data_IF_101956822779
#
_entry.id   IF_101956822779
#
_cell.length_a   1.000
_cell.length_b   1.000
_cell.length_c   1.000
_cell.angle_alpha   90.00
_cell.angle_beta   90.00
_cell.angle_gamma   90.00
#
_symmetry.space_group_name_H-M   'P 1'
#
loop_
_entity.id
_entity.type
_entity.pdbx_description
1 polymer ?
#
# COMPACT_ATOMS: atom_id res chain seq x y z
N UNK A 1 -9.63 -5.65 6.21
CA UNK A 1 -9.04 -4.36 7.14
C UNK A 1 -9.24 -2.76 6.19
N UNK A 2 -9.48 -1.79 7.02
CA UNK A 2 -9.87 -0.90 6.61
C UNK A 2 -8.52 -0.22 6.28
N UNK A 3 -7.82 0.43 5.38
CA UNK A 3 -6.40 0.90 5.23
C UNK A 3 -6.97 2.58 5.81
N UNK A 4 -5.79 3.67 6.18
CA UNK A 4 -6.15 4.68 6.18
C UNK A 4 -4.82 5.53 5.08
N UNK A 5 -5.46 6.01 4.09
CA UNK A 5 -5.05 7.64 3.47
C UNK A 5 -3.90 7.98 4.43
N UNK A 6 -2.80 8.38 3.97
CA UNK A 6 -1.64 9.23 5.01
C UNK A 6 -1.13 10.12 3.72
N UNK A 7 -0.75 11.89 4.53
CA UNK A 7 -0.26 12.65 3.68
C UNK A 7 1.19 12.79 4.00
N UNK A 8 2.41 13.46 3.47
CA UNK A 8 3.73 13.98 3.54
C UNK A 8 4.34 13.10 4.61
N UNK A 9 4.04 11.73 4.59
CA UNK A 9 4.92 10.90 5.00
C UNK A 9 6.15 9.80 4.15
N UNK A 10 7.11 9.92 4.60
CA UNK A 10 7.89 8.91 3.93
C UNK A 10 8.01 7.33 4.33
N UNK A 11 7.77 6.13 3.11
CA UNK A 11 7.29 4.83 2.79
C UNK A 11 7.72 4.18 4.65
N UNK A 12 9.44 4.56 5.30
CA UNK A 12 9.89 3.43 6.16
C UNK A 12 8.78 4.48 7.41
N UNK A 13 7.43 5.33 7.44
CA UNK A 13 7.05 5.85 8.57
C UNK A 13 5.81 5.45 8.31
N UNK A 14 4.98 4.65 7.30
CA UNK A 14 3.91 4.10 7.08
C UNK A 14 3.41 2.80 8.43
N UNK A 15 2.46 3.26 8.83
CA UNK A 15 1.94 2.11 9.87
C UNK A 15 1.46 0.94 8.84
N UNK A 16 1.16 -0.18 9.46
CA UNK A 16 0.36 -1.32 8.83
C UNK A 16 -0.85 -0.93 8.53
N UNK A 17 -1.59 -1.39 7.14
CA UNK A 17 -2.73 -0.49 6.47
C UNK A 17 -2.65 0.78 5.64
N UNK A 18 -1.41 1.61 6.11
CA UNK A 18 -1.48 2.94 5.59
C UNK A 18 -0.62 2.93 3.74
N UNK A 19 -1.64 3.82 3.12
CA UNK A 19 -1.25 4.07 2.39
C UNK A 19 -1.12 5.80 1.77
N UNK A 20 -0.39 6.03 0.72
CA UNK A 20 0.04 7.41 0.49
C UNK A 20 1.19 7.90 -0.84
N UNK A 21 0.84 8.86 -1.12
CA UNK A 21 1.86 9.50 -2.12
C UNK A 21 3.14 9.76 -1.38
N UNK A 22 4.62 10.16 -1.60
CA UNK A 22 5.34 10.25 -1.81
C UNK A 22 5.65 11.42 -2.43
N UNK A 23 5.42 12.55 -1.71
CA UNK A 23 6.16 13.67 -3.53
C UNK A 23 7.81 14.02 -3.16
N UNK A 24 8.78 13.35 -2.19
CA UNK A 24 10.28 13.59 -2.65
C UNK A 24 10.63 12.14 -3.50
N UNK A 25 9.38 11.40 -3.75
CA UNK A 25 9.96 10.41 -4.68
C UNK A 25 8.49 10.60 -5.86
N UNK A 26 8.87 11.22 -6.19
CA UNK A 26 8.07 11.98 -7.44
C UNK A 26 6.57 11.92 -7.73
N UNK A 27 6.14 11.69 -6.50
CA UNK A 27 4.36 11.81 -5.97
C UNK A 27 4.38 10.07 -6.34
N UNK A 28 5.60 9.05 -6.04
CA UNK A 28 4.90 7.64 -6.65
C UNK A 28 4.54 7.04 -4.89
N UNK A 29 3.23 6.23 -5.12
CA UNK A 29 2.50 5.53 -4.47
C UNK A 29 3.42 4.34 -3.54
N UNK A 30 3.28 4.20 -2.10
CA UNK A 30 3.40 3.63 -1.10
C UNK A 30 2.55 3.20 -0.35
N UNK A 31 2.62 2.02 0.44
CA UNK A 31 1.98 1.82 1.22
C UNK A 31 2.38 0.48 2.17
N UNK A 32 2.17 0.56 3.57
CA UNK A 32 2.56 -0.74 4.12
C UNK A 32 1.52 -1.59 4.52
N UNK A 33 1.40 -2.28 3.81
CA UNK A 33 0.27 -3.63 3.64
C UNK A 33 -0.45 -4.56 4.93
N UNK A 34 -1.05 -5.28 5.42
CA UNK A 34 -1.50 -5.19 7.10
C UNK A 34 -1.18 -5.89 7.63
N UNK A 35 0.15 -7.11 7.27
CA UNK A 35 0.92 -7.91 7.84
C UNK A 35 2.19 -7.04 8.31
N UNK A 36 2.43 -5.25 7.68
CA UNK A 36 3.55 -4.58 7.74
C UNK A 36 5.12 -5.02 7.02
N UNK A 37 4.46 -5.17 5.94
CA UNK A 37 5.39 -4.94 5.07
C UNK A 37 5.24 -3.65 4.32
N UNK A 38 6.62 -3.37 3.66
CA UNK A 38 6.31 -2.09 2.58
C UNK A 38 6.21 -2.41 1.17
N UNK A 39 5.37 -2.07 0.96
CA UNK A 39 4.80 -2.57 -1.26
C UNK A 39 5.03 -0.90 -1.54
N UNK A 40 5.81 -1.04 -2.50
CA UNK A 40 5.97 -0.08 -3.48
C UNK A 40 5.11 -0.43 -4.48
N UNK A 41 4.11 0.89 -5.14
CA UNK A 41 3.02 0.80 -6.15
C UNK A 41 3.40 1.20 -7.27
N UNK A 42 4.53 1.94 -7.83
CA UNK A 42 4.92 2.31 -9.43
C UNK A 42 4.47 1.46 -10.17
N UNK A 43 4.18 0.27 -10.25
CA UNK A 43 4.47 -0.96 -11.46
C UNK A 43 2.81 -0.99 -11.14
N UNK A 44 1.91 -0.26 -10.40
CA UNK A 44 0.70 -0.30 -10.44
C UNK A 44 -0.19 0.18 -11.16
N UNK A 45 -1.33 0.11 -11.49
CA UNK A 45 -2.19 1.28 -11.83
C UNK A 45 -3.49 1.52 -10.34
N UNK A 46 -3.15 2.79 -9.99
CA UNK A 46 -4.04 3.45 -9.04
C UNK A 46 -4.97 4.52 -9.40
N UNK A 47 -5.91 4.04 -8.87
CA UNK A 47 -6.82 4.84 -8.88
C UNK A 47 -7.32 5.33 -7.60
N UNK A 48 -7.52 7.00 -7.63
CA UNK A 48 -7.99 7.82 -6.79
C UNK A 48 -10.31 7.54 -6.33
N UNK A 49 -10.58 7.67 -5.41
CA UNK A 49 -11.89 7.61 -5.14
C UNK A 49 -12.59 9.18 -4.84
N UNK A 50 -13.47 9.57 -4.90
CA UNK A 50 -14.00 11.04 -4.22
C UNK A 50 -14.00 10.78 -2.69
N UNK A 51 -13.78 10.01 -1.94
CA UNK A 51 -13.92 9.70 -0.98
C UNK A 51 -12.39 9.76 -0.49
N UNK A 52 -11.70 9.80 -0.84
CA UNK A 52 -9.76 9.95 -0.57
C UNK A 52 -9.22 8.65 -0.42
N UNK A 53 -9.80 7.73 -0.73
CA UNK A 53 -9.62 6.18 -0.99
C UNK A 53 -8.45 5.92 -2.05
N UNK A 54 -8.37 4.34 -2.59
CA UNK A 54 -7.96 4.25 -3.78
C UNK A 54 -8.28 3.00 -3.67
N UNK A 55 -7.93 2.30 -5.17
CA UNK A 55 -8.40 1.04 -5.82
C UNK A 55 -7.00 0.90 -6.60
N UNK A 56 -5.89 -0.52 -6.29
CA UNK A 56 -4.49 -0.92 -6.88
C UNK A 56 -4.66 -1.97 -7.34
N UNK A 57 -4.95 -1.72 -8.83
CA UNK A 57 -4.74 -3.16 -9.72
C UNK A 57 -2.86 -3.32 -10.70
N UNK A 58 -2.91 -4.54 -10.65
CA UNK A 58 -3.49 -5.67 -10.48
C UNK A 58 -3.19 -6.03 -8.53
N UNK A 59 -3.61 -7.13 -8.21
CA UNK A 59 -2.95 -7.52 -7.15
C UNK A 59 -1.97 -7.05 -6.46
N UNK A 60 -1.59 -6.99 -5.34
CA UNK A 60 -0.03 -6.62 -4.51
C UNK A 60 0.40 -7.75 -3.93
N UNK A 61 1.63 -7.93 -4.90
CA UNK A 61 2.74 -8.92 -3.74
C UNK A 61 3.57 -8.37 -3.36
N UNK A 62 3.97 -8.81 -1.99
CA UNK A 62 4.96 -8.24 -1.16
C UNK A 62 5.83 -9.26 -1.34
N UNK A 63 7.03 -9.59 -1.19
CA UNK A 63 7.94 -10.72 -1.11
C UNK A 63 9.20 -9.97 -0.24
N UNK A 64 9.20 -10.31 1.35
CA UNK A 64 10.11 -9.91 2.15
C UNK A 64 11.38 -11.01 2.60
N UNK A 65 12.10 -11.44 1.78
CA UNK A 65 13.31 -12.59 2.52
C UNK A 65 13.60 -11.94 3.91
N UNK A 66 13.52 -13.11 4.90
CA UNK A 66 14.02 -12.92 5.93
C UNK A 66 12.72 -12.98 7.11
N UNK A 67 11.71 -12.57 6.63
CA UNK A 67 10.28 -12.58 7.42
C UNK A 67 9.95 -13.33 7.69
N UNK A 68 8.50 -14.07 8.66
CA UNK A 68 7.90 -14.94 8.91
C UNK A 68 6.20 -14.42 8.92
N UNK A 69 5.27 -14.92 7.58
CA UNK A 69 5.31 -15.22 6.60
C UNK A 69 6.42 -14.49 5.90
N UNK A 70 7.19 -15.05 4.76
CA UNK A 70 7.91 -14.48 4.01
C UNK A 70 7.39 -13.27 2.58
N UNK A 71 6.18 -13.80 2.58
CA UNK A 71 5.40 -12.76 1.94
C UNK A 71 3.91 -12.26 2.34
N UNK A 72 3.17 -11.64 1.54
CA UNK A 72 1.95 -11.00 1.89
C UNK A 72 1.35 -10.70 -0.07
N UNK A 73 -0.01 -11.61 -0.01
CA UNK A 73 -0.93 -11.12 -1.76
C UNK A 73 -2.23 -10.71 -0.85
N UNK A 74 -2.16 -9.85 -1.51
CA UNK A 74 -3.78 -8.96 -1.33
C UNK A 74 -4.13 -7.80 -2.52
N UNK A 75 -5.17 -6.92 -2.13
CA UNK A 75 -5.70 -6.01 -2.92
C UNK A 75 -6.11 -4.89 -2.02
N UNK A 76 -6.17 -3.90 -2.44
CA UNK A 76 -6.26 -2.52 -1.84
C UNK A 76 -7.54 -2.03 -2.80
N UNK A 77 -9.12 -2.24 -2.81
CA UNK A 77 -9.77 -1.84 -3.53
C UNK A 77 -10.98 -0.67 -2.60
N UNK A 78 -11.08 0.68 -3.19
CA UNK A 78 -11.61 1.32 -2.06
C UNK A 78 -11.38 1.80 -0.89
N UNK A 79 -9.69 1.56 -0.63
CA UNK A 79 -9.49 1.14 0.72
C UNK A 79 -9.31 0.90 1.55
N UNK A 80 -9.73 -0.34 1.34
CA UNK A 80 -10.32 -1.81 1.95
C UNK A 80 -9.01 -2.65 1.57
N UNK A 81 -8.18 -3.43 2.40
CA UNK A 81 -7.40 -4.39 2.20
C UNK A 81 -8.24 -5.50 2.48
N UNK A 82 -7.61 -6.95 1.23
CA UNK A 82 -7.89 -8.22 1.35
C UNK A 82 -6.59 -8.90 0.79
N UNK A 83 -7.06 -10.23 1.52
CA UNK A 83 -5.54 -11.03 1.24
C UNK A 83 -6.04 -12.57 1.01
N UNK A 84 -5.21 -13.14 0.62
CA UNK A 84 -5.71 -14.29 0.03
C UNK A 84 -5.15 -15.42 1.21
#
# INVERSE_FOLDING_TARGET
MNGRRVYGKAPHELEPGDYGRWDADKGNWYARVPDGKCANLTAHEVVEHPDGSITVSPSILVTQPGESPPEWHGWLERGVWRSV
#
